data_IF_937114494385
#
_entry.id   IF_937114494385
#
_cell.length_a   1.000
_cell.length_b   1.000
_cell.length_c   1.000
_cell.angle_alpha   90.00
_cell.angle_beta   90.00
_cell.angle_gamma   90.00
#
_symmetry.space_group_name_H-M   'P 1'
#
loop_
_entity.id
_entity.type
_entity.pdbx_description
1 polymer ?
#
# COMPACT_ATOMS: atom_id res chain seq x y z
N UNK A 1 -24.50 1.74 19.65
CA UNK A 1 -23.03 1.35 19.66
C UNK A 1 -23.09 0.81 18.18
N UNK A 2 -22.86 1.79 16.92
CA UNK A 2 -22.01 1.02 15.67
C UNK A 2 -20.55 0.24 15.74
N UNK A 3 -21.36 -0.73 15.52
CA UNK A 3 -19.61 -1.42 15.12
C UNK A 3 -18.75 -0.96 14.85
N UNK A 4 -17.48 -0.43 15.49
CA UNK A 4 -16.72 0.11 14.89
C UNK A 4 -15.99 -0.84 13.91
N UNK A 5 -15.69 -0.57 12.72
CA UNK A 5 -15.03 -1.12 11.49
C UNK A 5 -14.42 -2.03 12.61
N UNK A 6 -14.57 -3.76 12.38
CA UNK A 6 -13.67 -4.64 12.62
C UNK A 6 -12.39 -3.97 12.00
N UNK A 7 -11.30 -3.31 12.56
CA UNK A 7 -10.01 -3.76 12.34
C UNK A 7 -9.53 -4.64 11.59
N UNK A 8 -9.99 -5.01 10.89
CA UNK A 8 -9.33 -6.56 9.74
C UNK A 8 -7.69 -6.32 10.09
N UNK A 9 -7.21 -7.32 10.93
CA UNK A 9 -4.98 -6.57 11.23
C UNK A 9 -4.58 -6.42 10.04
N UNK A 10 -4.85 -4.64 10.19
CA UNK A 10 -3.37 -4.13 9.05
C UNK A 10 -2.74 -4.96 8.20
N UNK A 11 -3.04 -5.17 6.69
CA UNK A 11 -1.94 -6.30 6.19
C UNK A 11 -0.45 -5.57 5.81
N UNK A 12 -0.09 -5.26 6.75
CA UNK A 12 1.63 -5.16 6.40
C UNK A 12 2.60 -6.15 5.86
N UNK A 13 2.45 -5.81 4.17
CA UNK A 13 3.31 -6.35 3.41
C UNK A 13 4.65 -5.90 2.84
N UNK A 14 5.69 -6.14 2.49
CA UNK A 14 7.43 -6.20 1.91
C UNK A 14 7.12 -5.66 0.97
N UNK A 15 7.95 -4.47 0.69
CA UNK A 15 7.88 -4.08 -0.87
C UNK A 15 8.03 -4.99 -2.34
N UNK A 16 8.72 -6.24 -2.27
CA UNK A 16 8.36 -7.10 -3.01
C UNK A 16 6.88 -8.05 -2.81
N UNK A 17 6.22 -8.11 -1.88
CA UNK A 17 5.02 -8.89 -2.21
C UNK A 17 4.27 -7.63 -2.30
N UNK A 18 4.38 -6.16 -2.38
CA UNK A 18 3.43 -5.44 -2.45
C UNK A 18 3.62 -4.93 -4.42
N UNK A 19 4.78 -5.32 -5.00
CA UNK A 19 5.26 -5.23 -6.15
C UNK A 19 4.31 -6.41 -6.74
N UNK A 20 4.63 -7.62 -6.12
CA UNK A 20 3.64 -8.99 -7.22
C UNK A 20 2.46 -8.92 -6.88
N UNK A 21 1.73 -8.13 -5.74
CA UNK A 21 0.34 -8.44 -5.74
C UNK A 21 -0.36 -7.00 -6.94
N UNK A 22 0.43 -5.65 -7.64
CA UNK A 22 0.45 -5.05 -8.35
C UNK A 22 1.38 -5.31 -9.96
N UNK A 23 1.29 -6.17 -9.58
CA UNK A 23 2.28 -7.07 -10.67
C UNK A 23 3.30 -5.80 -11.48
N UNK A 24 4.22 -5.29 -10.76
CA UNK A 24 5.14 -4.02 -11.04
C UNK A 24 6.57 -4.63 -10.37
N UNK A 25 7.65 -3.55 -10.77
CA UNK A 25 8.80 -4.21 -10.13
C UNK A 25 8.38 -3.63 -8.64
N UNK A 26 9.78 -4.12 -7.89
CA UNK A 26 10.25 -3.21 -6.98
C UNK A 26 10.52 -1.92 -6.77
N UNK A 27 10.89 -1.63 -7.93
CA UNK A 27 11.54 -0.65 -8.27
C UNK A 27 11.00 0.85 -8.24
N UNK A 28 9.50 0.16 -9.03
CA UNK A 28 8.20 0.96 -9.12
C UNK A 28 7.58 1.60 -7.95
N UNK A 29 7.48 0.69 -6.80
CA UNK A 29 6.81 0.74 -5.88
C UNK A 29 7.69 1.94 -4.75
N UNK A 30 9.18 1.79 -5.11
CA UNK A 30 9.77 2.73 -4.18
C UNK A 30 9.56 3.83 -4.59
N UNK A 31 9.79 4.06 -6.18
CA UNK A 31 9.44 5.29 -7.11
C UNK A 31 7.96 5.62 -6.60
N UNK A 32 6.90 5.51 -6.41
CA UNK A 32 5.75 5.36 -5.92
C UNK A 32 5.63 6.01 -4.65
N UNK A 33 6.29 4.99 -3.52
CA UNK A 33 6.77 5.62 -2.03
C UNK A 33 7.55 7.24 -2.01
N UNK A 34 8.49 7.04 -2.71
CA UNK A 34 9.18 8.42 -3.22
C UNK A 34 8.45 10.00 -3.26
N UNK A 35 7.48 9.25 -4.92
CA UNK A 35 6.29 10.66 -5.23
C UNK A 35 5.23 11.03 -4.27
N UNK A 36 5.31 9.70 -2.90
CA UNK A 36 4.10 9.60 -1.85
C UNK A 36 2.72 9.17 -2.43
N UNK A 37 2.59 8.29 -3.42
CA UNK A 37 1.38 7.94 -4.23
C UNK A 37 1.10 6.66 -3.04
N UNK A 38 2.38 6.17 -2.42
CA UNK A 38 2.18 4.77 -1.39
C UNK A 38 2.91 5.17 -0.28
N UNK A 39 2.06 4.52 0.86
CA UNK A 39 2.16 5.09 2.38
C UNK A 39 3.45 3.79 3.11
N UNK A 40 4.59 4.48 3.34
CA UNK A 40 5.70 3.19 3.61
C UNK A 40 5.95 3.23 5.26
N UNK A 41 5.66 2.10 6.08
CA UNK A 41 6.09 2.14 7.42
C UNK A 41 7.35 2.38 7.65
N UNK A 42 7.82 2.87 8.54
CA UNK A 42 9.44 2.10 8.91
C UNK A 42 9.31 1.17 9.92
N UNK A 43 9.84 0.32 10.47
CA UNK A 43 9.98 -0.40 11.63
C UNK A 43 11.49 -0.46 11.60
N UNK A 44 11.83 0.41 12.26
CA UNK A 44 13.62 0.65 12.97
C UNK A 44 14.53 1.11 11.43
N UNK A 45 15.34 0.87 11.53
CA UNK A 45 16.71 2.01 10.26
C UNK A 45 16.59 1.22 8.61
N UNK A 46 16.25 -0.12 8.78
CA UNK A 46 16.08 -1.28 7.19
C UNK A 46 15.14 -1.75 6.54
N UNK A 47 14.01 -1.88 8.05
CA UNK A 47 12.91 -2.47 7.39
C UNK A 47 11.66 -1.22 7.32
N UNK A 48 10.86 -1.63 5.82
CA UNK A 48 9.93 -0.82 5.38
C UNK A 48 9.01 -1.78 4.84
N UNK A 49 7.55 -1.86 5.50
CA UNK A 49 6.29 -2.26 5.43
C UNK A 49 5.25 -1.48 4.63
N UNK A 50 4.61 -1.95 3.54
CA UNK A 50 3.44 -0.85 3.00
C UNK A 50 2.11 -1.84 3.88
N UNK A 51 1.28 -1.28 3.55
CA UNK A 51 -0.18 -1.80 4.53
C UNK A 51 -0.82 -1.67 2.72
N UNK A 52 -1.33 -2.81 2.54
CA UNK A 52 -2.03 -3.60 1.76
C UNK A 52 -3.63 -2.79 1.52
N UNK A 53 -4.31 -2.39 2.93
CA UNK A 53 -5.57 -1.47 2.79
C UNK A 53 -4.96 -0.31 2.20
N UNK A 54 -3.73 0.22 2.64
CA UNK A 54 -3.61 1.59 2.01
C UNK A 54 -3.36 1.41 0.03
N UNK A 55 -2.44 0.63 -0.13
CA UNK A 55 -2.22 0.07 -1.27
C UNK A 55 -3.88 0.15 -2.42
N UNK A 56 -4.66 -0.66 -1.78
CA UNK A 56 -6.22 -0.83 -2.28
C UNK A 56 -6.86 0.65 -2.58
N UNK A 57 -6.67 1.28 -1.45
CA UNK A 57 -7.48 3.04 -1.37
C UNK A 57 -6.66 3.64 -1.91
N UNK A 58 -5.86 3.50 -2.56
CA UNK A 58 -4.90 4.65 -3.08
C UNK A 58 -4.84 4.30 -4.28
N UNK A 59 -5.47 2.86 -5.23
CA UNK A 59 -6.07 2.73 -6.70
C UNK A 59 -7.30 3.39 -6.84
N UNK A 60 -7.24 4.55 -7.45
CA UNK A 60 -8.04 5.39 -8.50
C UNK A 60 -8.77 4.47 -9.16
N UNK A 61 -10.17 4.75 -9.57
CA UNK A 61 -10.70 3.60 -10.40
C UNK A 61 -10.30 4.44 -12.00
N UNK A 62 -9.50 3.80 -12.70
CA UNK A 62 -9.14 3.96 -14.25
C UNK A 62 -10.77 3.77 -15.03
N UNK A 63 -11.50 5.18 -14.90
CA UNK A 63 -12.61 4.48 -15.45
C UNK A 63 -13.80 5.59 -14.82
N UNK A 64 -14.28 6.54 -14.95
CA UNK A 64 -15.07 6.94 -14.32
C UNK A 64 -15.60 8.61 -14.27
N UNK A 65 -15.06 9.32 -15.95
CA UNK A 65 -15.90 10.42 -16.07
C UNK A 65 -15.49 10.79 -17.68
N UNK A 66 -16.86 10.95 -18.04
CA UNK A 66 -17.28 11.30 -19.58
C UNK A 66 -17.20 10.16 -20.80
#
# INVERSE_FOLDING_TARGET
MAPKPNRAARRYAKMREVALYLDISERTVRAMVADGRLTAYKLGERVVRLDLDEVDAAMTPAGGAA
#
